data_IF_033720870375
#
_entry.id   IF_033720870375
#
_cell.length_a   1.000
_cell.length_b   1.000
_cell.length_c   1.000
_cell.angle_alpha   90.00
_cell.angle_beta   90.00
_cell.angle_gamma   90.00
#
_symmetry.space_group_name_H-M   'P 1'
#
loop_
_entity.id
_entity.type
_entity.pdbx_description
1 polymer ?
#
# COMPACT_ATOMS: atom_id res chain seq x y z
N UNK A 1 12.39 -6.30 6.01
CA UNK A 1 12.00 -6.38 4.99
C UNK A 1 11.57 -4.85 3.51
N UNK A 2 11.29 -5.42 2.72
CA UNK A 2 10.94 -4.03 1.40
C UNK A 2 9.64 -4.58 1.25
N UNK A 3 9.05 -3.33 0.97
CA UNK A 3 7.40 -3.38 0.69
C UNK A 3 7.47 -2.22 -0.13
N UNK A 4 6.57 -2.72 -1.06
CA UNK A 4 5.82 -1.88 -2.32
C UNK A 4 4.21 -1.84 -2.10
N UNK A 5 3.42 -0.75 -1.21
CA UNK A 5 1.98 -1.17 -0.83
C UNK A 5 1.09 -0.44 -2.41
N UNK A 6 1.95 -0.13 -3.37
CA UNK A 6 0.83 0.87 -4.55
C UNK A 6 1.09 0.04 -5.93
N UNK A 7 1.09 -1.04 -6.28
CA UNK A 7 1.35 -2.06 -7.49
C UNK A 7 -0.15 -1.78 -8.06
N UNK A 8 -0.37 -0.79 -9.00
CA UNK A 8 -1.74 -0.22 -9.84
C UNK A 8 -2.35 -1.81 -10.79
N UNK A 9 -3.07 -1.88 -10.24
CA UNK A 9 -4.30 -3.18 -11.04
C UNK A 9 -4.89 -2.33 -12.29
N UNK A 10 -4.68 -2.69 -12.84
CA UNK A 10 -5.18 -2.64 -14.10
C UNK A 10 -5.94 -1.82 -15.16
N UNK A 11 -7.31 -2.14 -13.96
CA UNK A 11 -8.71 -1.38 -14.21
C UNK A 11 -8.55 -0.43 -12.79
N UNK A 12 -9.89 0.73 -12.98
CA UNK A 12 -10.27 1.72 -12.53
C UNK A 12 -11.80 1.64 -12.19
N UNK A 13 -12.23 0.72 -12.39
CA UNK A 13 -13.65 0.70 -12.64
C UNK A 13 -14.32 -0.77 -12.11
N UNK A 14 -15.69 -1.07 -11.61
CA UNK A 14 -16.10 -2.87 -11.80
C UNK A 14 -16.65 -2.95 -13.11
N UNK A 15 -17.23 -2.31 -13.84
CA UNK A 15 -17.39 -3.05 -15.01
C UNK A 15 -16.69 -3.65 -16.25
N UNK A 16 -15.66 -2.97 -16.17
CA UNK A 16 -14.39 -3.95 -16.93
C UNK A 16 -13.19 -4.54 -16.09
N UNK A 17 -13.17 -6.07 -16.81
CA UNK A 17 -12.29 -6.81 -16.40
C UNK A 17 -10.96 -6.24 -16.97
N UNK A 18 -10.05 -7.03 -16.66
CA UNK A 18 -8.41 -7.01 -17.23
C UNK A 18 -8.31 -7.37 -18.50
N UNK A 19 -7.47 -6.83 -19.19
CA UNK A 19 -7.11 -8.12 -20.95
C UNK A 19 -6.24 -9.00 -20.57
N UNK A 20 -6.05 -10.10 -21.11
CA UNK A 20 -4.72 -10.18 -20.60
C UNK A 20 -3.65 -9.91 -21.29
N UNK A 21 -3.11 -8.78 -21.71
CA UNK A 21 -1.95 -8.19 -22.19
C UNK A 21 -1.75 -7.48 -20.90
N UNK A 22 -2.83 -6.59 -20.09
CA UNK A 22 -2.98 -5.72 -18.80
C UNK A 22 -2.15 -6.71 -18.15
N UNK A 23 -2.62 -7.59 -17.91
CA UNK A 23 -2.09 -9.09 -16.50
C UNK A 23 -1.03 -9.36 -16.94
N UNK A 24 -0.32 -9.15 -18.01
CA UNK A 24 0.62 -9.48 -18.73
C UNK A 24 1.38 -8.56 -18.09
N UNK A 25 1.40 -7.11 -18.12
CA UNK A 25 2.32 -5.96 -17.59
C UNK A 25 2.03 -5.90 -16.08
N UNK A 26 0.71 -6.21 -15.60
CA UNK A 26 0.98 -6.56 -14.53
C UNK A 26 1.88 -7.30 -13.60
N UNK A 27 2.16 -8.56 -14.31
CA UNK A 27 2.82 -9.66 -14.42
C UNK A 27 4.46 -9.12 -13.76
N UNK A 28 4.87 -8.37 -15.35
CA UNK A 28 6.27 -8.14 -15.74
C UNK A 28 6.42 -7.18 -14.51
N UNK A 29 5.55 -6.57 -13.90
CA UNK A 29 5.82 -5.20 -12.96
C UNK A 29 6.38 -5.94 -12.00
N UNK A 30 5.36 -7.05 -11.29
CA UNK A 30 5.48 -7.87 -10.01
C UNK A 30 7.05 -8.39 -9.92
N UNK A 31 7.39 -9.34 -11.05
CA UNK A 31 8.29 -9.92 -11.35
C UNK A 31 9.70 -8.63 -11.24
N UNK A 32 9.41 -7.60 -11.70
CA UNK A 32 10.67 -6.39 -12.01
C UNK A 32 11.02 -6.36 -10.05
N UNK A 33 9.99 -5.91 -9.45
CA UNK A 33 10.06 -5.49 -8.32
C UNK A 33 10.65 -6.87 -7.46
N UNK A 34 9.89 -7.56 -7.68
CA UNK A 34 11.02 -8.99 -6.85
C UNK A 34 12.34 -8.62 -6.99
N UNK A 35 12.84 -8.89 -8.40
CA UNK A 35 14.02 -8.77 -8.91
C UNK A 35 14.96 -7.61 -8.20
N UNK A 36 14.38 -6.34 -7.68
CA UNK A 36 14.44 -5.13 -7.23
C UNK A 36 14.85 -5.50 -5.77
N UNK A 37 14.51 -6.99 -5.37
CA UNK A 37 14.24 -6.89 -3.57
C UNK A 37 13.09 -6.71 -3.05
N UNK A 38 11.60 -6.57 -3.53
CA UNK A 38 10.64 -6.14 -2.89
C UNK A 38 10.32 -8.06 -2.70
N UNK A 39 9.54 -8.02 -1.87
CA UNK A 39 8.94 -9.16 -0.98
C UNK A 39 7.70 -9.16 -0.71
N UNK A 40 7.36 -7.50 -0.07
CA UNK A 40 5.89 -8.02 0.23
C UNK A 40 5.08 -7.33 -0.69
N UNK A 41 3.99 -7.70 -2.04
CA UNK A 41 3.36 -6.21 -2.49
C UNK A 41 1.79 -6.07 -2.39
N UNK A 42 1.39 -5.01 -2.28
CA UNK A 42 -0.14 -4.51 -2.26
C UNK A 42 -0.76 -4.36 -3.56
N UNK A 43 -1.34 -4.91 -4.27
CA UNK A 43 -2.05 -4.36 -5.70
C UNK A 43 -3.34 -3.35 -5.31
N UNK A 44 -2.68 -2.47 -5.63
CA UNK A 44 -3.51 -1.59 -5.40
C UNK A 44 -5.06 -1.37 -6.27
N UNK A 45 -6.49 -1.49 -6.26
CA UNK A 45 -7.48 -0.89 -6.92
C UNK A 45 -7.91 0.38 -6.99
N UNK A 46 -7.67 1.39 -8.07
CA UNK A 46 -7.96 3.08 -7.26
C UNK A 46 -9.28 2.66 -8.00
N UNK A 47 -10.44 3.46 -7.29
CA UNK A 47 -11.75 3.64 -7.25
C UNK A 47 -11.84 5.40 -7.40
N UNK A 48 -11.93 6.18 -9.02
CA UNK A 48 -12.52 7.65 -8.70
C UNK A 48 -13.87 7.52 -8.27
N UNK A 49 -14.37 9.06 -7.96
CA UNK A 49 -15.21 9.57 -7.18
C UNK A 49 -16.74 9.38 -7.57
N UNK A 50 -17.57 9.18 -6.88
CA UNK A 50 -19.03 8.82 -7.34
C UNK A 50 -18.97 7.27 -7.66
N UNK A 51 -18.01 6.46 -7.27
CA UNK A 51 -18.13 4.77 -8.20
C UNK A 51 -19.08 4.13 -6.96
N UNK A 52 -20.06 3.26 -7.56
CA UNK A 52 -21.10 2.67 -6.52
C UNK A 52 -20.14 1.31 -6.39
N UNK A 53 -20.49 0.90 -5.10
CA UNK A 53 -19.68 -0.31 -5.01
C UNK A 53 -21.11 -1.72 -5.61
N UNK A 54 -20.67 -2.87 -5.87
CA UNK A 54 -21.42 -3.77 -6.34
C UNK A 54 -22.43 -4.62 -4.63
N UNK A 55 -23.50 -4.89 -4.76
CA UNK A 55 -24.28 -5.45 -4.11
C UNK A 55 -23.96 -6.59 -3.84
N UNK A 56 -23.44 -6.87 -4.27
CA UNK A 56 -22.59 -8.86 -4.14
C UNK A 56 -21.12 -9.20 -3.85
N UNK A 57 -21.27 -9.34 -1.89
CA UNK A 57 -19.70 -9.04 -1.58
C UNK A 57 -18.59 -9.40 -1.77
N UNK A 58 -19.02 -10.59 -2.73
CA UNK A 58 -17.28 -11.09 -3.35
C UNK A 58 -17.33 -10.48 -4.44
N UNK A 59 -18.16 -9.44 -5.26
CA UNK A 59 -17.40 -8.99 -6.50
C UNK A 59 -16.90 -7.01 -6.16
N UNK A 60 -17.13 -6.91 -4.63
CA UNK A 60 -16.51 -6.00 -4.09
C UNK A 60 -14.69 -5.68 -3.93
N UNK A 61 -14.53 -6.59 -3.93
CA UNK A 61 -12.77 -6.78 -4.45
C UNK A 61 -12.49 -7.72 -5.51
N UNK A 62 -12.12 -6.88 -6.80
CA UNK A 62 -12.28 -7.60 -8.32
C UNK A 62 -10.54 -8.18 -8.55
N UNK A 63 -9.69 -7.92 -7.12
CA UNK A 63 -8.71 -8.73 -7.52
C UNK A 63 -8.58 -9.97 -7.29
N UNK A 64 -8.04 -10.79 -7.62
CA UNK A 64 -8.34 -12.57 -7.90
C UNK A 64 -6.38 -13.09 -7.18
N UNK A 65 -6.21 -12.68 -5.73
CA UNK A 65 -5.49 -12.94 -5.09
C UNK A 65 -4.86 -14.43 -5.25
N UNK A 66 -5.40 -15.19 -5.63
CA UNK A 66 -5.55 -16.89 -5.10
C UNK A 66 -4.53 -17.51 -6.52
N UNK A 67 -5.58 -16.37 -7.67
CA UNK A 67 -4.85 -17.20 -9.08
C UNK A 67 -3.47 -16.21 -9.14
N UNK A 68 -3.39 -14.91 -8.77
CA UNK A 68 -1.83 -14.16 -8.90
C UNK A 68 -1.05 -15.09 -7.86
N UNK A 69 -1.02 -15.35 -6.55
CA UNK A 69 -0.63 -15.96 -5.90
C UNK A 69 -0.23 -17.71 -6.34
N UNK A 70 -1.10 -17.96 -7.18
CA UNK A 70 -0.31 -19.50 -7.91
C UNK A 70 0.13 -19.45 -8.96
N UNK A 71 0.06 -18.41 -9.79
CA UNK A 71 0.91 -17.59 -10.61
C UNK A 71 2.80 -17.62 -10.20
N UNK A 72 2.81 -16.70 -9.32
CA UNK A 72 3.93 -16.64 -8.69
C UNK A 72 5.05 -17.92 -7.89
N UNK A 73 3.96 -18.41 -6.96
CA UNK A 73 4.07 -19.89 -5.70
C UNK A 73 5.73 -20.80 -6.23
N UNK A 74 5.77 -20.66 -7.70
CA UNK A 74 6.50 -21.51 -8.04
C UNK A 74 7.72 -21.16 -8.43
N UNK A 75 7.84 -19.22 -8.88
CA UNK A 75 8.77 -19.03 -8.67
C UNK A 75 9.35 -18.30 -7.78
N UNK A 76 8.95 -17.48 -6.99
CA UNK A 76 8.94 -16.80 -6.30
C UNK A 76 8.37 -16.95 -4.43
N UNK A 77 8.76 -18.01 -3.94
CA UNK A 77 8.21 -18.58 -2.87
C UNK A 77 8.15 -17.14 -1.61
N UNK A 78 9.14 -16.64 -1.62
CA UNK A 78 9.05 -15.14 -0.62
C UNK A 78 8.02 -14.03 -1.16
N UNK A 79 7.29 -14.34 -1.93
CA UNK A 79 6.81 -13.34 -2.51
C UNK A 79 5.20 -13.32 -2.02
N UNK A 80 4.69 -12.64 -1.07
CA UNK A 80 3.44 -11.85 -0.24
C UNK A 80 2.72 -10.94 -1.42
N UNK A 81 1.62 -11.41 -1.40
CA UNK A 81 0.45 -10.52 -2.46
C UNK A 81 -0.60 -10.08 -1.24
N UNK A 82 -0.80 -8.53 -1.55
CA UNK A 82 -2.15 -8.13 -0.47
C UNK A 82 -2.60 -7.69 -1.08
N UNK A 83 -4.41 -7.07 -0.79
CA UNK A 83 -4.95 -6.52 -1.77
C UNK A 83 -5.62 -5.24 -1.22
N UNK A 84 -5.52 -4.04 -2.04
CA UNK A 84 -5.79 -2.52 -1.31
C UNK A 84 -6.40 -2.08 -2.02
N UNK A 85 -7.45 -0.94 -1.16
CA UNK A 85 -8.34 0.10 -2.24
C UNK A 85 -7.89 1.39 -2.05
N UNK A 86 -7.89 2.08 -2.94
CA UNK A 86 -7.96 3.38 -2.73
C UNK A 86 -8.83 4.12 -3.26
N UNK A 87 -9.56 4.96 -2.92
CA UNK A 87 -10.97 5.74 -3.18
C UNK A 87 -10.58 7.12 -2.86
N UNK A 88 -10.65 7.93 -4.10
CA UNK A 88 -10.57 9.33 -4.19
C UNK A 88 -11.66 10.06 -3.69
N UNK A 89 -11.53 10.85 -2.97
CA UNK A 89 -12.63 11.46 -2.49
C UNK A 89 -12.62 12.77 -2.07
N UNK A 90 -13.66 13.51 -2.57
CA UNK A 90 -14.28 15.19 -2.24
C UNK A 90 -14.99 15.40 -1.32
N UNK A 91 -15.87 14.61 -1.12
CA UNK A 91 -16.96 15.23 -0.06
C UNK A 91 -17.24 14.02 1.01
N UNK A 92 -17.20 14.76 2.37
CA UNK A 92 -17.28 13.48 3.48
C UNK A 92 -18.44 12.65 2.86
N UNK A 93 -19.53 13.05 2.32
CA UNK A 93 -20.84 12.17 2.64
C UNK A 93 -20.15 11.04 2.16
N UNK A 94 -19.20 10.88 0.80
CA UNK A 94 -18.98 9.34 -0.12
C UNK A 94 -18.16 8.79 1.02
N UNK A 95 -17.94 8.97 2.45
CA UNK A 95 -16.80 8.39 3.28
C UNK A 95 -18.05 7.35 3.56
N UNK A 96 -19.19 7.67 3.81
CA UNK A 96 -20.21 6.07 4.72
C UNK A 96 -20.10 5.10 3.68
N UNK A 97 -19.76 4.87 2.42
CA UNK A 97 -19.45 3.65 1.82
C UNK A 97 -18.30 3.09 2.63
N UNK A 98 -17.54 3.28 3.28
CA UNK A 98 -16.39 2.76 3.99
C UNK A 98 -16.61 1.44 4.26
N UNK A 99 -17.42 1.22 5.18
CA UNK A 99 -17.64 0.03 5.88
C UNK A 99 -17.81 -1.23 5.88
N UNK A 100 -18.60 -0.94 4.33
CA UNK A 100 -18.93 -2.32 3.23
C UNK A 100 -17.61 -2.74 2.62
N UNK A 101 -16.33 -2.21 2.60
CA UNK A 101 -15.70 -2.27 2.14
C UNK A 101 -14.27 -2.63 2.80
N UNK A 102 -14.34 -2.14 4.28
CA UNK A 102 -13.26 -2.49 4.81
C UNK A 102 -12.63 -4.21 5.77
N UNK A 103 -13.31 -5.15 5.14
CA UNK A 103 -13.12 -6.33 5.25
C UNK A 103 -12.76 -6.78 3.78
N UNK A 104 -12.98 -6.22 2.96
CA UNK A 104 -12.71 -7.21 1.54
C UNK A 104 -11.52 -6.71 1.26
N UNK A 105 -10.54 -5.34 1.56
CA UNK A 105 -8.98 -5.38 1.32
C UNK A 105 -8.40 -5.72 2.30
N UNK A 106 -6.88 -5.73 2.05
CA UNK A 106 -5.97 -5.79 3.33
C UNK A 106 -5.78 -4.34 3.84
N UNK A 107 -5.86 -3.66 2.75
CA UNK A 107 -5.55 -2.47 2.86
C UNK A 107 -6.57 -1.21 2.60
N UNK A 108 -6.83 -0.50 3.42
CA UNK A 108 -7.61 0.58 2.52
C UNK A 108 -6.75 2.07 2.57
N UNK A 109 -6.95 2.46 1.41
CA UNK A 109 -6.12 4.00 1.19
C UNK A 109 -7.00 4.65 0.82
N UNK A 110 -7.17 6.45 1.07
CA UNK A 110 -7.81 7.57 0.85
C UNK A 110 -7.18 8.49 0.10
N UNK A 111 -7.66 9.31 -1.22
CA UNK A 111 -6.65 10.38 -1.76
C UNK A 111 -7.64 11.25 -1.77
N UNK A 112 -8.01 12.10 -0.87
CA UNK A 112 -8.55 13.33 0.12
C UNK A 112 -8.48 14.27 -1.40
N UNK A 113 -9.25 14.73 -2.19
CA UNK A 113 -9.30 16.19 -3.15
C UNK A 113 -9.95 17.28 -2.36
N UNK A 114 -9.97 17.31 -1.13
CA UNK A 114 -10.61 18.88 -0.57
C UNK A 114 -10.13 18.32 0.75
N UNK A 115 -10.01 19.54 1.85
CA UNK A 115 -9.58 19.71 2.98
C UNK A 115 -10.81 19.46 3.96
N UNK A 116 -12.14 19.31 3.62
CA UNK A 116 -13.15 18.87 4.37
C UNK A 116 -12.91 16.98 4.04
N UNK A 117 -12.54 16.33 3.15
CA UNK A 117 -12.68 15.50 2.75
C UNK A 117 -10.89 14.87 4.14
N UNK A 118 -10.40 15.71 3.57
CA UNK A 118 -8.88 15.03 4.18
C UNK A 118 -9.21 14.85 5.96
N UNK A 119 -10.07 16.18 6.72
CA UNK A 119 -10.43 16.05 8.38
C UNK A 119 -11.34 14.70 8.34
N UNK A 120 -12.09 14.73 7.49
CA UNK A 120 -13.55 13.79 7.74
C UNK A 120 -12.66 12.09 7.29
N UNK A 121 -11.52 11.90 7.06
CA UNK A 121 -11.01 10.79 6.77
C UNK A 121 -10.17 10.05 8.00
N UNK A 122 -9.82 11.06 8.45
CA UNK A 122 -8.69 11.19 9.48
C UNK A 122 -9.84 10.61 10.69
N UNK A 123 -10.75 10.55 10.72
CA UNK A 123 -12.01 10.47 11.52
C UNK A 123 -12.29 9.02 11.47
N UNK A 124 -12.00 8.27 10.65
CA UNK A 124 -12.27 6.50 9.42
C UNK A 124 -10.84 5.56 10.12
N UNK A 125 -11.70 4.64 9.95
CA UNK A 125 -10.80 3.26 9.82
C UNK A 125 -9.82 3.05 8.71
N UNK A 126 -9.54 4.39 8.11
CA UNK A 126 -8.28 4.30 6.66
C UNK A 126 -6.77 4.51 7.41
N UNK A 127 -5.85 3.01 6.17
CA UNK A 127 -4.52 3.36 6.90
C UNK A 127 -3.62 3.87 6.53
N UNK A 128 -4.02 4.51 5.33
CA UNK A 128 -3.29 5.09 4.25
C UNK A 128 -3.63 6.53 3.97
N UNK A 129 -3.35 7.80 4.07
CA UNK A 129 -3.93 8.67 3.32
C UNK A 129 -2.83 8.83 1.86
N UNK A 130 -2.86 8.98 0.75
CA UNK A 130 -2.15 9.19 -0.28
C UNK A 130 -2.87 10.33 -0.66
N UNK A 131 -1.40 11.18 -1.58
CA UNK A 131 -1.74 12.51 -2.18
C UNK A 131 -1.40 12.26 -3.65
N UNK A 132 -2.41 13.03 -4.68
CA UNK A 132 -1.45 13.14 -6.56
C UNK A 132 -0.32 14.49 -6.18
N UNK A 133 0.51 13.73 -5.98
CA UNK A 133 1.66 14.66 -5.76
C UNK A 133 2.52 15.34 -7.49
N UNK A 134 1.61 14.73 -8.27
CA UNK A 134 1.90 15.80 -9.65
C UNK A 134 0.91 17.08 -10.18
N UNK A 135 -0.11 17.39 -9.35
CA UNK A 135 -1.19 18.28 -9.65
C UNK A 135 -0.50 19.38 -8.09
N UNK A 136 -1.15 20.55 -8.75
CA UNK A 136 -0.98 21.42 -7.63
C UNK A 136 -1.84 20.87 -6.50
N UNK A 137 -1.62 20.78 -5.03
CA UNK A 137 -2.32 20.59 -4.07
C UNK A 137 -3.63 21.20 -3.86
N UNK A 138 -4.98 21.07 -3.83
CA UNK A 138 -6.46 22.27 -3.94
C UNK A 138 -6.41 22.91 -2.73
N UNK A 139 -5.81 22.38 -1.44
CA UNK A 139 -5.48 23.00 -0.04
C UNK A 139 -4.00 22.55 0.37
N UNK A 140 -3.58 23.64 1.33
CA UNK A 140 -2.66 23.70 2.24
C UNK A 140 -2.63 22.75 3.57
N UNK A 141 -1.55 22.02 3.26
CA UNK A 141 -1.36 20.56 4.74
C UNK A 141 -1.11 21.59 5.88
N UNK A 142 -1.79 21.50 6.71
CA UNK A 142 -1.55 21.86 7.97
C UNK A 142 -1.09 21.08 9.00
N UNK A 143 -0.31 21.37 9.70
CA UNK A 143 0.74 20.88 10.60
C UNK A 143 -0.18 19.93 12.01
N UNK A 144 -0.91 20.83 12.19
CA UNK A 144 -1.95 20.22 13.35
C UNK A 144 -2.99 19.13 13.04
N UNK A 145 -3.27 19.01 11.66
CA UNK A 145 -4.12 18.35 11.21
C UNK A 145 -3.25 16.68 10.34
N UNK A 146 -2.25 16.99 9.95
CA UNK A 146 -1.34 16.17 9.87
C UNK A 146 -0.95 15.07 10.71
N UNK A 147 -0.15 16.06 11.61
CA UNK A 147 0.13 15.41 12.92
C UNK A 147 -0.62 14.60 13.76
N UNK A 148 -1.81 14.89 13.45
CA UNK A 148 -3.56 14.28 14.39
C UNK A 148 -3.63 13.17 13.63
N UNK A 149 -3.68 12.78 12.36
CA UNK A 149 -3.51 11.16 11.56
C UNK A 149 -2.20 10.76 11.94
N UNK A 150 -1.12 11.28 11.69
CA UNK A 150 0.35 10.55 12.33
C UNK A 150 0.05 9.93 13.94
N UNK A 151 -0.40 10.22 14.36
CA UNK A 151 -0.72 10.28 15.77
C UNK A 151 -1.89 9.05 15.90
N UNK A 152 -2.85 9.25 15.04
CA UNK A 152 -3.97 8.07 14.78
C UNK A 152 -3.33 6.61 14.21
N UNK A 153 -2.11 6.86 14.03
CA UNK A 153 -1.55 6.02 13.61
C UNK A 153 -1.74 5.31 11.90
N UNK A 154 -2.42 7.05 11.05
CA UNK A 154 -2.40 6.81 9.65
C UNK A 154 -1.02 7.19 9.00
N UNK A 155 -0.48 6.91 7.97
CA UNK A 155 0.56 6.81 7.44
C UNK A 155 0.15 8.31 6.06
N UNK A 156 1.28 8.48 5.57
CA UNK A 156 0.97 9.30 4.37
C UNK A 156 1.89 9.13 3.12
N UNK A 157 1.65 8.47 2.29
CA UNK A 157 1.82 8.13 0.94
C UNK A 157 3.07 9.27 0.02
N UNK A 158 3.73 8.80 -0.71
CA UNK A 158 4.13 9.78 -1.69
C UNK A 158 4.41 8.45 -2.77
N UNK A 159 3.66 8.41 -4.18
CA UNK A 159 3.57 7.65 -5.06
C UNK A 159 4.26 8.29 -5.79
N UNK A 160 5.86 7.16 -5.90
CA UNK A 160 6.86 8.06 -6.98
C UNK A 160 6.72 8.29 -8.75
N UNK A 161 6.18 6.82 -9.10
CA UNK A 161 5.72 6.65 -10.58
C UNK A 161 5.62 8.07 -11.67
N UNK A 162 4.20 8.50 -11.12
CA UNK A 162 3.78 10.17 -11.22
C UNK A 162 4.78 10.61 -11.94
N UNK A 163 5.96 10.63 -11.28
CA UNK A 163 6.78 11.73 -11.21
C UNK A 163 7.91 11.37 -12.68
N UNK A 164 8.27 10.28 -12.71
CA UNK A 164 9.09 9.52 -13.50
C UNK A 164 7.94 9.22 -14.94
N UNK A 165 6.96 9.16 -14.67
CA UNK A 165 5.95 8.67 -16.04
C UNK A 165 4.86 10.10 -16.20
N UNK A 166 4.94 11.24 -15.33
CA UNK A 166 4.15 12.37 -15.89
C UNK A 166 4.21 12.26 -17.17
N UNK A 167 2.85 12.98 -17.91
CA UNK A 167 2.73 13.77 -19.34
C UNK A 167 4.26 13.16 -20.01
N UNK A 168 4.42 12.19 -20.36
CA UNK A 168 5.84 11.97 -20.94
C UNK A 168 5.83 12.31 -22.37
N UNK A 169 6.18 13.36 -22.60
CA UNK A 169 7.02 13.69 -23.85
C UNK A 169 7.91 14.73 -23.63
N UNK A 170 9.20 13.65 -23.86
CA UNK A 170 10.63 14.18 -24.59
C UNK A 170 10.66 14.81 -25.66
N UNK A 171 10.12 16.50 -25.52
CA UNK A 171 10.45 17.20 -26.89
C UNK A 171 12.07 17.00 -27.63
N UNK A 172 11.98 16.49 -28.68
CA UNK A 172 13.35 16.85 -29.83
C UNK A 172 12.90 18.22 -30.15
N UNK A 173 14.01 19.20 -30.03
CA UNK A 173 13.93 20.07 -30.36
C UNK A 173 14.11 20.17 -31.67
N UNK A 174 14.49 20.07 -32.82
CA UNK A 174 14.62 20.02 -34.25
C UNK A 174 16.02 20.72 -35.22
N UNK A 175 16.75 21.42 -33.89
CA UNK A 175 17.81 22.03 -34.15
C UNK A 175 18.95 21.33 -32.92
N UNK A 176 18.57 21.01 -31.99
CA UNK A 176 19.82 20.41 -31.06
C UNK A 176 19.69 19.16 -30.70
N UNK A 177 20.86 18.40 -30.61
CA UNK A 177 20.60 16.93 -29.64
C UNK A 177 20.14 16.83 -28.17
N UNK A 178 19.70 18.10 -27.64
CA UNK A 178 18.94 17.78 -26.72
C UNK A 178 18.02 17.74 -25.94
N UNK A 179 17.59 16.56 -25.58
CA UNK A 179 16.64 15.91 -25.64
C UNK A 179 15.94 16.54 -23.88
N UNK A 180 14.81 17.91 -24.54
CA UNK A 180 13.94 18.64 -22.90
C UNK A 180 12.73 18.02 -22.89
N UNK A 181 12.22 18.00 -21.95
CA UNK A 181 11.36 17.61 -20.84
C UNK A 181 10.27 18.79 -21.58
N UNK A 182 8.56 18.30 -21.85
CA UNK A 182 8.06 18.93 -21.98
C UNK A 182 7.13 19.72 -21.02
N UNK A 183 6.67 20.95 -21.39
CA UNK A 183 6.60 22.05 -20.13
C UNK A 183 5.40 21.13 -19.74
N UNK A 184 4.36 20.60 -19.83
CA UNK A 184 3.66 19.17 -18.74
C UNK A 184 4.32 18.74 -17.99
N UNK A 185 5.66 18.29 -18.58
CA UNK A 185 6.30 16.84 -17.04
C UNK A 185 7.24 17.90 -16.50
N UNK A 186 7.72 19.00 -17.05
CA UNK A 186 8.35 20.05 -16.02
C UNK A 186 7.29 20.40 -15.15
N UNK A 187 6.28 20.70 -15.01
CA UNK A 187 5.36 21.12 -14.22
C UNK A 187 4.59 19.95 -12.77
N UNK A 188 4.61 19.27 -13.74
CA UNK A 188 4.31 17.72 -13.11
C UNK A 188 5.78 17.53 -12.08
N UNK A 189 7.02 17.52 -12.20
CA UNK A 189 8.10 17.23 -11.53
C UNK A 189 8.09 18.43 -10.32
N UNK A 190 7.84 19.61 -10.61
CA UNK A 190 7.86 20.75 -10.30
C UNK A 190 6.77 20.43 -8.85
N UNK A 191 6.23 20.17 -9.55
CA UNK A 191 4.62 20.32 -8.14
C UNK A 191 4.65 18.89 -7.58
N UNK A 192 5.60 17.55 -8.38
CA UNK A 192 5.85 16.81 -6.83
C UNK A 192 6.80 16.92 -5.68
N UNK A 193 7.92 17.94 -6.33
CA UNK A 193 8.70 18.46 -5.25
C UNK A 193 7.68 19.18 -4.38
N UNK A 194 7.21 20.08 -4.42
CA UNK A 194 6.77 21.55 -3.92
C UNK A 194 5.36 20.64 -2.83
N UNK A 195 4.50 19.82 -3.41
CA UNK A 195 3.84 18.59 -2.47
C UNK A 195 4.23 17.89 -1.65
N UNK A 196 5.32 16.91 -2.17
CA UNK A 196 6.50 16.31 -0.82
C UNK A 196 7.08 17.23 0.05
N UNK A 197 7.59 18.34 -0.13
CA UNK A 197 8.46 19.64 0.81
C UNK A 197 7.48 19.84 1.63
N UNK A 198 5.78 19.85 1.24
CA UNK A 198 5.16 20.03 1.79
C UNK A 198 4.47 19.56 3.19
N UNK A 199 4.45 18.47 2.76
CA UNK A 199 4.00 16.98 3.55
C UNK A 199 4.97 16.41 4.30
N UNK A 200 6.52 16.58 3.98
CA UNK A 200 7.62 16.25 5.00
C UNK A 200 7.90 17.50 5.95
N UNK A 201 7.27 18.70 5.61
CA UNK A 201 6.82 20.02 6.72
C UNK A 201 5.75 19.44 7.76
N UNK A 202 4.57 19.67 7.05
CA UNK A 202 3.66 19.38 8.05
C UNK A 202 3.50 17.64 8.81
N UNK A 203 3.89 16.87 8.42
CA UNK A 203 4.17 15.65 9.14
C UNK A 203 5.47 16.14 9.73
N UNK A 204 6.37 16.86 9.82
CA UNK A 204 7.60 16.59 10.51
C UNK A 204 8.15 15.33 10.43
N UNK A 205 8.25 15.09 9.11
CA UNK A 205 9.20 13.69 8.40
C UNK A 205 8.53 12.50 9.33
N UNK A 206 7.40 12.78 10.05
CA UNK A 206 6.94 11.15 10.45
C UNK A 206 5.83 10.63 9.72
N UNK A 207 5.52 8.80 9.94
CA UNK A 207 4.45 8.51 9.40
C UNK A 207 4.34 8.71 7.78
N UNK A 208 5.42 8.84 6.91
CA UNK A 208 5.98 8.68 5.32
C UNK A 208 5.91 7.53 4.82
N UNK A 209 5.14 6.92 3.61
CA UNK A 209 5.36 5.71 3.21
C UNK A 209 5.70 5.83 1.86
N UNK A 210 6.79 5.40 0.94
CA UNK A 210 6.68 5.46 -0.26
C UNK A 210 6.29 4.05 -0.89
N UNK A 211 5.39 4.44 -1.91
CA UNK A 211 5.14 3.20 -3.18
C UNK A 211 5.40 3.72 -4.40
N UNK A 212 5.37 2.55 -5.71
CA UNK A 212 5.37 2.94 -6.84
C UNK A 212 4.65 3.21 -7.43
N UNK A 213 3.38 3.48 -7.10
CA UNK A 213 2.27 3.42 -8.41
C UNK A 213 2.53 3.01 -9.44
N UNK A 214 3.13 1.61 -10.04
CA UNK A 214 3.53 1.46 -11.38
C UNK A 214 2.65 0.83 -11.77
N UNK A 215 2.50 0.83 -13.35
CA UNK A 215 1.00 0.49 -14.11
C UNK A 215 2.30 -0.50 -15.10
N UNK A 216 3.55 -0.18 -15.26
CA UNK A 216 4.83 -0.69 -15.89
C UNK A 216 6.04 -1.06 -15.14
N UNK A 217 6.67 -2.13 -15.67
CA UNK A 217 8.02 -2.68 -15.12
C UNK A 217 9.12 -1.39 -15.15
N UNK A 218 8.80 -0.61 -16.37
CA UNK A 218 10.16 0.34 -16.67
C UNK A 218 9.98 1.53 -15.14
N UNK A 219 8.57 1.33 -14.89
CA UNK A 219 8.80 2.08 -13.46
C UNK A 219 9.01 2.19 -12.27
N UNK A 220 9.11 0.78 -11.89
CA UNK A 220 9.74 0.14 -10.65
C UNK A 220 11.27 1.05 -11.11
N UNK A 221 11.79 1.30 -9.32
CA UNK A 221 13.01 1.92 -8.96
C UNK A 221 13.42 0.84 -7.47
N UNK A 222 14.76 0.83 -7.18
CA UNK A 222 15.21 0.29 -6.15
C UNK A 222 15.01 0.68 -4.90
N UNK A 223 15.07 0.50 -3.62
CA UNK A 223 15.11 1.04 -3.03
C UNK A 223 16.09 2.05 -2.50
N UNK A 224 17.36 1.78 -3.09
CA UNK A 224 18.36 3.18 -2.83
C UNK A 224 18.40 4.16 -4.00
N UNK A 225 17.66 3.87 -4.87
CA UNK A 225 17.29 5.42 -5.69
C UNK A 225 15.98 5.86 -5.18
N UNK A 226 14.83 5.32 -4.25
CA UNK A 226 14.35 5.86 -3.93
C UNK A 226 14.94 6.57 -2.39
N UNK A 227 15.72 6.20 -1.72
CA UNK A 227 16.13 6.77 -0.65
C UNK A 227 16.99 8.20 -1.23
N UNK A 228 17.35 8.37 -2.55
CA UNK A 228 18.59 9.15 -2.83
C UNK A 228 17.39 10.29 -3.32
N UNK A 229 16.20 9.78 -3.69
CA UNK A 229 15.16 10.76 -3.94
C UNK A 229 14.85 11.41 -2.46
N UNK A 230 14.66 10.70 -1.78
CA UNK A 230 13.94 11.10 -0.25
C UNK A 230 15.19 12.26 0.15
N UNK A 231 16.22 11.91 0.58
CA UNK A 231 17.47 12.25 1.22
C UNK A 231 17.36 13.78 0.27
N UNK A 232 17.33 13.60 -1.27
CA UNK A 232 17.00 15.17 -1.85
C UNK A 232 16.29 15.97 -1.97
N UNK A 233 14.70 15.69 -1.09
CA UNK A 233 13.72 16.13 -1.03
C UNK A 233 13.64 16.34 1.15
N UNK A 234 14.75 16.40 1.64
CA UNK A 234 15.24 16.73 3.16
C UNK A 234 15.20 15.67 4.38
N UNK A 235 14.91 14.37 3.67
CA UNK A 235 14.46 13.66 4.60
C UNK A 235 15.91 12.71 5.41
N UNK A 236 16.21 12.51 6.64
CA UNK A 236 17.55 11.84 6.77
C UNK A 236 17.05 10.27 6.77
N UNK A 237 18.53 9.75 6.59
CA UNK A 237 18.66 8.14 6.31
C UNK A 237 17.51 7.57 7.06
N UNK A 238 17.31 7.91 8.08
CA UNK A 238 16.89 6.69 8.92
C UNK A 238 15.47 6.79 8.34
N UNK A 239 14.75 7.66 8.54
CA UNK A 239 13.15 8.04 8.09
C UNK A 239 12.64 7.68 6.47
N UNK A 240 14.02 7.95 6.11
CA UNK A 240 13.98 7.57 4.50
C UNK A 240 14.11 6.33 4.28
N UNK A 241 15.42 4.84 5.01
CA UNK A 241 14.93 4.24 4.53
C UNK A 241 13.87 3.38 5.67
N UNK A 242 13.00 3.98 6.51
CA UNK A 242 11.92 3.63 7.45
C UNK A 242 10.58 3.31 6.69
N UNK A 243 11.06 4.58 5.40
CA UNK A 243 9.33 4.73 4.79
C UNK A 243 8.92 3.58 3.66
N UNK A 244 10.05 2.95 3.16
CA UNK A 244 9.86 1.50 2.42
C UNK A 244 9.95 0.30 3.20
N UNK A 245 10.55 0.31 4.58
CA UNK A 245 10.84 -0.83 5.82
C UNK A 245 9.38 -0.73 6.51
N UNK A 246 9.89 0.06 7.77
CA UNK A 246 8.91 -0.38 8.72
C UNK A 246 7.59 0.45 9.03
N UNK A 247 7.30 1.57 8.43
CA UNK A 247 6.02 2.47 8.10
C UNK A 247 5.13 1.48 7.12
N UNK A 248 5.65 1.32 6.31
CA UNK A 248 5.14 0.25 5.40
C UNK A 248 4.27 -1.03 5.83
N UNK A 249 5.20 -1.53 6.77
CA UNK A 249 4.92 -2.79 7.48
C UNK A 249 4.13 -2.28 8.71
N UNK A 250 4.23 -1.43 9.18
CA UNK A 250 3.21 -1.24 10.47
C UNK A 250 1.67 -0.61 9.44
N UNK A 251 1.74 -0.20 8.39
CA UNK A 251 0.43 0.32 8.04
C UNK A 251 -0.19 -1.20 7.29
N UNK A 252 0.28 -1.95 6.50
CA UNK A 252 -0.52 -3.47 6.55
C UNK A 252 -0.94 -4.41 8.00
N UNK A 253 0.10 -3.97 9.00
CA UNK A 253 -0.09 -4.69 10.11
C UNK A 253 -1.71 -4.03 10.95
N UNK A 254 -1.77 -2.72 10.62
CA UNK A 254 -3.03 -1.55 10.78
C UNK A 254 -4.44 -2.56 9.98
N UNK A 255 -3.70 -2.52 8.91
CA UNK A 255 -5.00 -3.21 8.00
C UNK A 255 -5.22 -4.48 8.26
N UNK A 256 -4.96 -5.55 8.39
CA UNK A 256 -4.72 -6.42 8.75
C UNK A 256 -5.31 -7.07 10.09
N UNK A 257 -4.68 -6.30 11.43
CA UNK A 257 -5.96 -5.79 12.82
C UNK A 257 -7.07 -5.36 12.52
N UNK A 258 -7.15 -4.44 11.65
CA UNK A 258 -9.15 -4.13 11.52
C UNK A 258 -9.57 -5.09 11.17
N UNK A 259 -9.47 -6.71 10.19
CA UNK A 259 -9.81 -8.06 9.95
C UNK A 259 -9.75 -8.82 10.66
N UNK A 260 -8.82 -9.14 11.36
CA UNK A 260 -8.29 -10.26 12.21
C UNK A 260 -8.58 -10.18 13.95
N UNK A 261 -8.52 -8.38 14.10
CA UNK A 261 -8.74 -9.13 15.75
C UNK A 261 -10.15 -7.87 16.10
N UNK A 262 -10.48 -8.18 17.30
CA UNK A 262 -11.40 -7.26 17.41
C UNK A 262 -11.15 -6.08 18.37
N UNK A 263 -11.01 -4.88 17.90
CA UNK A 263 -10.78 -3.86 18.63
C UNK A 263 -8.69 -3.62 18.67
N UNK A 264 -8.02 -4.76 18.10
CA UNK A 264 -6.90 -4.66 18.26
C UNK A 264 -6.57 -5.03 19.87
N UNK A 265 -7.27 -5.64 20.45
CA UNK A 265 -6.94 -6.25 21.56
C UNK A 265 -6.84 -7.84 21.66
N UNK A 266 -7.80 -8.48 20.92
CA UNK A 266 -7.64 -9.99 21.09
C UNK A 266 -7.59 -9.96 19.02
N UNK A 267 -6.47 -11.13 18.72
CA UNK A 267 -5.90 -11.28 17.53
C UNK A 267 -6.28 -12.99 17.07
N UNK A 268 -7.27 -13.04 16.22
CA UNK A 268 -7.00 -14.48 15.93
C UNK A 268 -5.89 -15.10 15.20
N UNK A 269 -5.04 -15.94 15.88
CA UNK A 269 -3.61 -17.09 15.50
C UNK A 269 -3.46 -17.97 16.25
N UNK A 270 -2.68 -18.81 15.82
CA UNK A 270 -1.94 -20.12 16.40
C UNK A 270 -0.72 -19.14 16.40
N UNK A 271 0.02 -19.92 17.79
CA UNK A 271 1.26 -19.70 18.64
C UNK A 271 2.16 -20.12 18.13
N UNK A 272 2.42 -20.97 16.70
CA UNK A 272 3.54 -21.52 15.74
C UNK A 272 4.31 -20.74 15.77
N UNK A 273 5.80 -20.92 16.54
CA UNK A 273 6.83 -19.94 16.82
C UNK A 273 7.72 -19.46 15.48
N UNK A 274 6.82 -20.07 14.05
CA UNK A 274 7.20 -19.27 12.73
C UNK A 274 6.44 -19.32 11.67
N UNK A 275 4.74 -19.05 12.19
CA UNK A 275 4.11 -17.85 11.30
C UNK A 275 3.81 -16.61 11.62
N UNK A 276 4.43 -15.75 10.91
CA UNK A 276 4.02 -14.61 11.21
C UNK A 276 2.36 -14.24 10.50
N UNK A 277 1.92 -14.64 11.80
CA UNK A 277 0.08 -14.40 11.93
C UNK A 277 -0.55 -13.45 11.49
N UNK A 278 0.50 -12.32 10.81
CA UNK A 278 -0.58 -10.98 9.83
C UNK A 278 0.05 -11.29 8.07
N UNK A 279 1.35 -12.05 8.35
CA UNK A 279 1.89 -12.02 6.55
C UNK A 279 0.99 -13.20 6.00
N UNK A 280 1.00 -14.69 6.98
CA UNK A 280 0.57 -15.66 6.83
C UNK A 280 -0.65 -15.72 5.52
N UNK A 281 -1.18 -15.72 4.73
CA UNK A 281 -2.44 -16.61 4.42
C UNK A 281 -3.09 -17.33 3.89
N UNK A 282 -1.86 -18.44 4.08
CA UNK A 282 -2.07 -20.16 3.72
C UNK A 282 -3.40 -20.50 3.88
N UNK A 283 -4.30 -20.21 5.47
CA UNK A 283 -5.43 -20.81 6.01
C UNK A 283 -6.88 -20.32 5.85
N UNK A 284 -6.93 -19.11 5.20
CA UNK A 284 -7.85 -18.16 5.19
C UNK A 284 -9.14 -18.89 4.13
N UNK A 285 -8.73 -19.84 3.10
CA UNK A 285 -9.90 -20.50 2.34
C UNK A 285 -10.30 -21.74 3.00
N UNK A 286 -9.66 -22.19 3.87
CA UNK A 286 -10.42 -23.66 4.34
C UNK A 286 -11.18 -23.81 5.06
N UNK A 287 -11.89 -22.79 5.91
CA UNK A 287 -13.19 -23.00 6.79
C UNK A 287 -13.78 -21.95 6.51
N UNK A 288 -15.00 -22.62 5.87
CA UNK A 288 -16.41 -20.76 5.96
C UNK A 288 -16.58 -20.71 7.67
N UNK A 289 -15.76 -21.15 8.95
CA UNK A 289 -15.94 -20.75 9.92
C UNK A 289 -14.54 -20.11 10.63
N UNK A 290 -14.49 -18.40 10.77
CA UNK A 290 -13.34 -17.97 10.96
C UNK A 290 -12.26 -18.61 12.58
N UNK A 291 -12.13 -19.71 12.79
CA UNK A 291 -11.73 -20.64 14.02
C UNK A 291 -10.68 -21.79 13.09
N UNK A 292 -9.70 -21.43 13.43
CA UNK A 292 -8.56 -22.18 13.26
C UNK A 292 -8.46 -23.12 13.92
N UNK A 293 -8.81 -24.50 13.79
CA UNK A 293 -8.75 -25.35 14.74
C UNK A 293 -7.18 -25.76 14.95
N UNK A 294 -7.41 -25.56 16.36
CA UNK A 294 -6.24 -25.86 17.42
C UNK A 294 -6.01 -27.07 17.69
N UNK A 295 -5.03 -28.33 17.99
CA UNK A 295 -5.11 -29.83 18.63
C UNK A 295 -4.31 -29.74 19.91
N UNK A 296 -5.68 -29.47 20.96
CA UNK A 296 -4.93 -28.85 22.34
C UNK A 296 -4.17 -30.22 22.46
N UNK A 297 -2.70 -29.76 23.06
CA UNK A 297 -1.66 -30.90 23.03
C UNK A 297 -2.35 -31.50 24.74
N UNK A 298 -2.27 -32.78 24.85
CA UNK A 298 -2.87 -33.01 26.13
C UNK A 298 -1.92 -33.01 27.36
N UNK A 299 -2.76 -32.48 28.33
CA UNK A 299 -2.53 -31.83 29.43
C UNK A 299 -0.89 -31.55 29.66
N UNK A 300 -0.45 -30.59 29.76
CA UNK A 300 0.60 -29.67 29.97
C UNK A 300 0.55 -30.15 31.76
N UNK A 301 1.22 -30.73 32.55
CA UNK A 301 1.43 -31.21 33.49
C UNK A 301 2.95 -29.68 34.06
N UNK A 302 2.65 -29.08 35.06
CA UNK A 302 3.72 -27.92 35.31
C UNK A 302 5.39 -28.20 34.76
N UNK A 303 5.30 -29.85 34.66
CA UNK A 303 6.96 -29.91 34.29
C UNK A 303 7.21 -30.07 33.02
N UNK A 304 6.11 -29.78 32.22
CA UNK A 304 6.23 -29.88 30.46
C UNK A 304 7.02 -28.74 29.75
N UNK A 305 7.05 -27.81 30.70
CA UNK A 305 7.25 -25.79 30.40
C UNK A 305 8.47 -25.71 30.47
N UNK A 306 9.73 -26.81 30.82
CA UNK A 306 11.03 -26.23 30.73
C UNK A 306 12.35 -27.54 30.03
N UNK A 307 11.57 -28.43 29.64
CA UNK A 307 11.94 -29.04 28.89
C UNK A 307 12.32 -28.90 27.20
N UNK A 308 11.86 -27.98 26.56
CA UNK A 308 11.97 -27.73 25.40
C UNK A 308 12.91 -27.29 25.03
N UNK A 309 13.81 -26.26 25.92
CA UNK A 309 15.07 -25.47 25.61
C UNK A 309 16.12 -26.85 25.89
N UNK A 310 16.33 -27.88 25.79
CA UNK A 310 17.33 -28.99 25.82
C UNK A 310 17.31 -29.85 24.61
N UNK A 311 17.21 -29.18 23.23
CA UNK A 311 18.03 -30.44 22.25
C UNK A 311 19.75 -30.47 23.01
N UNK A 312 19.82 -31.26 23.45
CA UNK A 312 21.50 -31.61 23.91
C UNK A 312 22.08 -31.85 22.63
N UNK A 313 22.74 -31.42 21.85
CA UNK A 313 24.18 -31.32 21.01
C UNK A 313 24.93 -32.69 21.80
#
# INVERSE_FOLDING_TARGET
MLFDLNVSWPTTNYSAKPTQVQLQALYNTITTLHMLGYTHLAINFKLEENVKFPNNPNEINPIDRDSLKAHFNEKFPDLKLFTRLTLVINDPSQCQGLSKVQNKFDIIAVEPTSEKALQATINLDVDIISFNMVTRLPFFLRHKTICNATDKGIHFEICYSPMISGPAGYTITNNSDNVSLSTSASLARKNFFYNVLQLIRASRSRGLLVSSGASHALQARSSMDIMCLLKTCGLDSSRAKASFTDNPEKALIRGRLRIKSYKQTIVMGNDNSHSDLLYNNDLENSKKTFLEQYKRPLSSSPLHVIQKKRKLQ
#
